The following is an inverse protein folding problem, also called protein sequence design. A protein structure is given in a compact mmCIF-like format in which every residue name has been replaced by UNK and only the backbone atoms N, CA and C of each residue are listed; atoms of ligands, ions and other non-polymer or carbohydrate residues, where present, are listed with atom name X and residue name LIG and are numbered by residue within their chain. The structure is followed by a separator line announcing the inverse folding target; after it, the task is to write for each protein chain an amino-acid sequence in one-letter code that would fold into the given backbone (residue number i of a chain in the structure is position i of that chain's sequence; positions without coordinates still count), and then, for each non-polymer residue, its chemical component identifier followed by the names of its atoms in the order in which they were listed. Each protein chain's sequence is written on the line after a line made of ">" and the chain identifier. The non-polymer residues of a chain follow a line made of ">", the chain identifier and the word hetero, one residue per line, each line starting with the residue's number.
data_IF_064851316528
#
_entry.id   IF_064851316528
#
_cell.length_a   1.000
_cell.length_b   1.000
_cell.length_c   1.000
_cell.angle_alpha   90.00
_cell.angle_beta   90.00
_cell.angle_gamma   90.00
#
_symmetry.space_group_name_H-M   'P 1'
#
loop_
_entity.id
_entity.type
_entity.pdbx_description
1 polymer ?
#
# COMPACT_ATOMS: atom_id res chain seq x y z
N UNK A 1 -23.83 8.52 -1.00
CA UNK A 1 -23.42 7.08 -0.25
C UNK A 1 -21.71 7.53 -0.32
N UNK A 2 -21.70 7.11 0.88
CA UNK A 2 -20.23 7.41 1.51
C UNK A 2 -19.28 6.10 -0.08
N UNK A 3 -18.07 6.56 -0.48
CA UNK A 3 -17.19 5.54 -1.14
C UNK A 3 -16.76 5.11 -0.54
N UNK A 4 -17.72 3.41 -0.06
CA UNK A 4 -16.69 2.39 0.81
C UNK A 4 -16.09 1.71 0.27
N UNK A 5 -15.89 1.88 -1.34
CA UNK A 5 -14.89 1.09 -2.28
C UNK A 5 -13.27 1.31 -1.52
N UNK A 6 -12.66 2.73 -1.22
CA UNK A 6 -11.06 2.68 -0.96
C UNK A 6 -11.35 3.05 0.71
N UNK A 7 -12.20 2.38 1.49
CA UNK A 7 -12.23 2.61 2.94
C UNK A 7 -11.47 1.28 3.15
N UNK A 8 -10.36 1.57 4.27
CA UNK A 8 -9.69 0.61 4.85
C UNK A 8 -9.06 1.14 6.67
N UNK A 9 -9.13 0.14 7.05
CA UNK A 9 -8.54 0.03 8.63
C UNK A 9 -6.75 -0.19 8.45
N UNK A 10 -5.68 0.82 8.80
CA UNK A 10 -4.81 0.61 8.66
C UNK A 10 -4.41 0.08 10.12
N UNK A 11 -3.80 -1.09 10.07
CA UNK A 11 -2.69 -1.66 10.91
C UNK A 11 -1.32 -1.75 10.82
N UNK A 12 -0.78 -1.49 12.43
CA UNK A 12 0.96 -1.75 12.67
C UNK A 12 1.16 -3.50 13.49
N UNK A 13 2.02 -3.80 13.15
CA UNK A 13 2.70 -4.64 13.94
C UNK A 13 2.99 -4.53 15.35
N UNK A 14 3.34 -4.50 16.53
CA UNK A 14 3.90 -3.94 17.55
C UNK A 14 4.81 -4.85 17.98
N UNK A 15 5.33 -4.82 18.98
CA UNK A 15 6.45 -5.47 19.72
C UNK A 15 6.48 -6.57 19.92
N UNK A 16 4.68 -6.81 20.70
CA UNK A 16 4.14 -7.99 21.25
C UNK A 16 3.84 -9.07 20.69
N UNK A 17 3.88 -8.87 19.14
CA UNK A 17 3.79 -9.58 17.64
C UNK A 17 1.99 -9.30 17.40
N UNK A 18 1.24 -8.25 18.13
CA UNK A 18 -0.13 -8.06 17.94
C UNK A 18 -0.57 -6.94 16.75
N UNK A 19 -1.12 -6.98 16.04
CA UNK A 19 -1.95 -5.84 15.09
C UNK A 19 -3.00 -4.54 15.69
N UNK A 20 -2.37 -3.49 15.92
CA UNK A 20 -2.59 -2.20 16.45
C UNK A 20 -3.39 -1.46 15.48
N UNK A 21 -4.91 -1.04 15.69
CA UNK A 21 -5.29 -0.51 14.92
C UNK A 21 -5.02 1.09 14.69
N UNK A 22 -4.71 1.63 13.77
CA UNK A 22 -4.22 2.83 13.54
C UNK A 22 -5.03 3.89 13.03
N UNK A 23 -6.27 3.28 12.44
CA UNK A 23 -7.54 3.98 12.33
C UNK A 23 -7.96 3.74 10.75
N UNK A 24 -8.97 4.03 10.56
CA UNK A 24 -9.96 3.87 9.41
C UNK A 24 -10.02 5.28 8.60
N UNK A 25 -9.85 5.03 7.25
CA UNK A 25 -9.56 6.07 6.68
C UNK A 25 -9.91 5.75 4.65
N UNK A 26 -9.09 6.35 3.49
CA UNK A 26 -9.76 6.47 2.76
C UNK A 26 -7.98 6.10 1.89
N UNK A 27 -8.05 5.09 1.00
CA UNK A 27 -6.87 4.91 0.31
C UNK A 27 -6.73 5.50 -0.91
N UNK A 28 -5.72 5.98 -1.36
CA UNK A 28 -5.23 6.26 -2.82
C UNK A 28 -3.75 6.07 -3.04
N UNK A 29 -3.42 5.79 -4.48
CA UNK A 29 -2.62 5.83 -4.51
C UNK A 29 -1.84 6.63 -5.85
N UNK A 30 -0.92 7.71 -5.67
CA UNK A 30 -0.98 9.27 -6.37
C UNK A 30 0.85 8.59 -6.39
N UNK A 31 1.27 9.56 -7.64
CA UNK A 31 3.02 10.32 -7.71
C UNK A 31 3.26 11.33 -6.42
N UNK A 32 4.13 11.27 -5.44
CA UNK A 32 4.47 11.96 -4.83
C UNK A 32 5.96 12.86 -4.79
N UNK A 33 5.92 13.60 -5.42
CA UNK A 33 7.47 14.21 -5.59
C UNK A 33 8.41 13.98 -4.59
N UNK A 34 7.76 13.96 -3.57
CA UNK A 34 9.06 14.40 -2.46
C UNK A 34 9.64 12.96 -2.06
N UNK A 35 8.95 12.36 -2.04
CA UNK A 35 9.49 10.10 -2.49
C UNK A 35 9.42 9.63 -3.84
N UNK A 36 9.69 10.78 -5.21
CA UNK A 36 10.04 10.48 -6.26
C UNK A 36 9.18 9.01 -6.62
N UNK A 37 8.19 9.05 -6.71
CA UNK A 37 7.85 7.70 -6.83
C UNK A 37 6.37 7.44 -6.54
N UNK A 38 5.47 6.18 -7.16
CA UNK A 38 4.04 6.01 -7.13
C UNK A 38 4.15 5.23 -4.91
N UNK A 39 3.29 6.00 -4.33
CA UNK A 39 2.96 5.99 -2.72
C UNK A 39 1.64 5.63 -2.80
N UNK A 40 1.22 5.09 -1.84
CA UNK A 40 0.11 4.59 -1.27
C UNK A 40 -0.02 5.36 0.06
N UNK A 41 -1.28 6.32 0.07
CA UNK A 41 -1.71 7.10 1.00
C UNK A 41 -3.34 7.26 1.31
N UNK A 42 -3.23 7.05 2.55
CA UNK A 42 -4.45 7.00 3.52
C UNK A 42 -5.00 8.06 3.94
N UNK A 43 -6.06 8.48 3.90
CA UNK A 43 -6.45 9.87 4.46
C UNK A 43 -7.45 9.55 6.09
N UNK A 44 -7.73 9.89 7.05
CA UNK A 44 -8.62 9.21 7.99
C UNK A 44 -9.74 10.07 8.14
N UNK A 45 -10.68 9.03 8.25
CA UNK A 45 -12.44 9.32 7.90
C UNK A 45 -12.74 10.47 8.91
N UNK A 46 -11.95 10.68 10.27
CA UNK A 46 -11.83 11.87 11.39
C UNK A 46 -11.87 13.11 11.33
N UNK A 47 -10.68 13.35 10.80
CA UNK A 47 -10.46 14.71 10.18
C UNK A 47 -9.73 14.93 9.08
N UNK A 48 -9.54 13.95 7.88
CA UNK A 48 -8.89 14.05 6.65
C UNK A 48 -7.30 14.22 7.26
N UNK A 49 -6.64 13.84 8.35
CA UNK A 49 -5.37 14.26 8.48
C UNK A 49 -4.64 12.73 7.74
N UNK A 50 -3.55 13.18 7.48
CA UNK A 50 -2.63 11.33 6.61
C UNK A 50 -1.99 10.40 7.68
N UNK A 51 -3.03 9.66 8.02
CA UNK A 51 -2.57 8.68 8.68
C UNK A 51 -1.13 7.02 7.69
N UNK A 52 -1.35 7.57 6.60
CA UNK A 52 -0.47 6.75 5.96
C UNK A 52 0.14 7.60 4.76
N UNK A 53 2.04 7.40 4.54
CA UNK A 53 2.34 7.94 3.29
C UNK A 53 3.30 6.72 2.59
N UNK A 54 3.39 5.84 2.47
CA UNK A 54 4.43 5.07 1.93
C UNK A 54 4.55 4.61 0.69
N UNK A 55 6.10 5.17 0.23
CA UNK A 55 5.97 5.16 -1.07
C UNK A 55 6.33 3.15 -1.48
N UNK A 56 5.70 3.02 -2.94
CA UNK A 56 5.75 1.63 -3.63
C UNK A 56 7.16 1.04 -4.00
N UNK A 57 7.68 0.44 -3.31
CA UNK A 57 9.17 -0.16 -3.28
C UNK A 57 8.99 -0.87 -4.31
N UNK A 58 10.65 -1.46 -5.13
CA UNK A 58 10.44 -2.94 -5.82
C UNK A 58 11.12 -3.59 -4.67
N UNK A 59 11.77 -3.41 -4.16
CA UNK A 59 12.05 -4.49 -2.95
C UNK A 59 11.26 -5.08 -1.55
N UNK A 60 9.91 -4.12 -1.34
CA UNK A 60 9.16 -4.66 -0.55
C UNK A 60 8.11 -5.67 -1.07
N UNK A 61 8.46 -6.37 -0.42
CA UNK A 61 6.85 -7.98 -0.39
C UNK A 61 6.12 -7.87 0.22
N UNK A 62 5.19 -6.64 -0.90
CA UNK A 62 3.76 -7.11 -0.65
C UNK A 62 2.99 -8.42 -0.65
N UNK A 63 2.10 -8.62 0.45
CA UNK A 63 1.32 -9.71 0.04
C UNK A 63 -0.29 -9.51 0.03
N UNK A 64 -1.46 -10.09 -1.03
CA UNK A 64 -3.16 -10.31 -0.98
C UNK A 64 -2.98 -10.87 0.01
N UNK A 65 -3.79 -11.23 1.63
CA UNK A 65 -4.71 -12.26 2.28
C UNK A 65 -5.63 -11.99 2.39
N UNK A 66 -6.65 -13.20 2.07
CA UNK A 66 -8.26 -13.55 2.55
C UNK A 66 -8.83 -12.12 1.31
N UNK A 67 -8.77 -11.90 0.26
CA UNK A 67 -9.12 -10.60 -1.03
C UNK A 67 -9.01 -9.91 -0.58
N UNK A 68 -8.75 -9.27 0.70
CA UNK A 68 -9.28 -7.82 1.63
C UNK A 68 -8.07 -7.48 2.42
N UNK A 69 -6.93 -8.13 2.55
CA UNK A 69 -6.08 -7.42 3.23
C UNK A 69 -4.80 -7.57 2.47
N UNK A 70 -3.97 -6.41 1.99
CA UNK A 70 -2.52 -6.10 1.88
C UNK A 70 -1.59 -6.04 2.93
N UNK A 71 -0.83 -6.67 3.39
CA UNK A 71 0.42 -7.00 4.04
C UNK A 71 1.52 -6.64 3.71
N UNK A 72 2.43 -5.75 4.22
CA UNK A 72 4.14 -5.65 4.02
C UNK A 72 4.75 -5.00 5.47
N UNK A 73 6.43 -5.10 4.75
CA UNK A 73 7.00 -4.77 5.69
C UNK A 73 7.82 -3.31 5.22
N UNK A 74 7.87 -2.22 5.98
CA UNK A 74 8.14 -1.00 5.45
C UNK A 74 9.35 -0.79 6.35
N UNK A 75 10.63 -1.30 5.50
CA UNK A 75 11.97 -1.01 6.10
C UNK A 75 12.02 -2.15 6.91
N UNK A 76 13.11 -1.69 7.73
CA UNK A 76 13.38 -3.31 8.63
C UNK A 76 12.82 -3.24 10.08
N UNK A 77 11.96 -4.28 10.16
CA UNK A 77 10.83 -4.65 11.31
C UNK A 77 9.50 -3.27 11.02
N UNK A 78 8.93 -2.88 10.19
CA UNK A 78 7.96 -2.36 10.57
C UNK A 78 7.01 -2.59 9.60
N UNK A 79 5.86 -3.66 10.12
CA UNK A 79 5.03 -4.25 9.40
C UNK A 79 3.33 -3.72 9.66
N UNK A 80 3.11 -3.41 7.94
CA UNK A 80 1.54 -3.22 7.94
C UNK A 80 0.92 -3.71 7.28
N UNK A 81 -0.38 -3.35 7.60
CA UNK A 81 -1.25 -4.04 7.02
C UNK A 81 -2.67 -3.12 6.50
N UNK A 82 -3.20 -2.98 5.33
CA UNK A 82 -4.67 -2.36 5.09
C UNK A 82 -5.62 -3.38 4.58
N UNK A 83 -6.87 -3.26 6.08
CA UNK A 83 -8.20 -4.39 5.36
C UNK A 83 -9.19 -3.34 4.89
N UNK A 84 -9.32 -3.88 3.67
CA UNK A 84 -9.92 -3.28 2.78
C UNK A 84 -11.98 -3.40 3.09
N UNK A 85 -12.49 -2.76 3.21
CA UNK A 85 -14.23 -2.76 3.31
C UNK A 85 -14.27 -3.17 2.58
N UNK A 86 -13.96 -3.79 1.18
CA UNK A 86 -14.65 -4.23 -0.20
C UNK A 86 -13.09 -5.18 -0.76
N UNK A 87 -13.83 -5.76 -1.59
CA UNK A 87 -12.38 -6.86 -2.66
C UNK A 87 -11.96 -5.80 -3.39
N UNK A 88 -13.33 -4.99 -4.32
CA UNK A 88 -13.42 -4.27 -5.32
C UNK A 88 -11.97 -3.03 -4.99
N UNK A 89 -12.24 -2.54 -4.27
CA UNK A 89 -11.30 -1.71 -3.74
C UNK A 89 -9.31 -2.01 -3.60
N UNK A 90 -9.40 -3.44 -2.74
CA UNK A 90 -8.60 -3.94 -2.64
C UNK A 90 -7.58 -4.43 -3.88
N UNK A 91 -8.68 -5.25 -4.85
CA UNK A 91 -7.93 -5.36 -6.13
C UNK A 91 -7.43 -4.09 -6.56
N UNK A 92 -8.26 -3.17 -6.81
CA UNK A 92 -7.66 -1.98 -7.34
C UNK A 92 -6.19 -1.52 -7.02
N UNK A 93 -5.72 -1.59 -5.81
CA UNK A 93 -4.61 -1.03 -5.44
C UNK A 93 -3.54 -2.07 -5.26
N UNK A 94 -4.23 -3.77 -5.26
CA UNK A 94 -3.16 -4.46 -5.46
C UNK A 94 -2.50 -4.67 -7.12
N UNK A 95 -3.89 -4.19 -8.03
CA UNK A 95 -3.48 -3.73 -9.24
C UNK A 95 -2.34 -3.16 -9.32
N UNK A 96 -2.45 -1.30 -8.86
CA UNK A 96 -1.62 -0.60 -8.93
C UNK A 96 0.10 -1.36 -8.29
N UNK A 97 0.27 -1.64 -7.34
CA UNK A 97 1.19 -2.19 -6.59
C UNK A 97 2.14 -3.19 -8.01
N UNK A 98 1.31 -4.13 -8.31
CA UNK A 98 1.64 -5.19 -9.33
C UNK A 98 2.16 -4.69 -10.64
N UNK A 99 1.59 -3.63 -10.90
CA UNK A 99 2.05 -2.62 -12.57
C UNK A 99 3.41 -2.25 -11.98
N UNK A 100 3.84 -1.32 -10.86
CA UNK A 100 4.73 -0.96 -10.35
C UNK A 100 5.59 -1.89 -10.83
N UNK A 101 5.88 -3.19 -9.78
CA UNK A 101 6.62 -4.17 -10.04
C UNK A 101 7.02 -4.43 -11.65
N UNK A 102 5.71 -4.56 -12.42
CA UNK A 102 5.98 -4.98 -13.68
C UNK A 102 6.80 -4.29 -14.73
N UNK A 103 7.04 -2.57 -14.49
CA UNK A 103 7.55 -1.70 -14.66
C UNK A 103 9.23 -1.87 -14.30
N UNK A 104 9.24 -2.57 -13.35
CA UNK A 104 10.70 -2.16 -12.55
C UNK A 104 11.55 -3.31 -13.28
N UNK A 105 11.14 -4.67 -13.55
CA UNK A 105 11.54 -6.27 -13.84
C UNK A 105 11.75 -5.69 -15.53
N UNK A 106 10.95 -4.91 -16.10
CA UNK A 106 11.12 -4.60 -17.59
C UNK A 106 12.22 -3.85 -18.12
N UNK A 107 12.13 -2.83 -16.86
CA UNK A 107 13.21 -1.50 -17.25
C UNK A 107 14.64 -2.20 -16.59
N UNK A 108 15.00 -2.89 -16.14
CA UNK A 108 16.06 -4.03 -15.61
C UNK A 108 16.27 -4.91 -16.85
N UNK A 109 15.44 -5.40 -17.50
CA UNK A 109 15.61 -6.26 -18.41
C UNK A 109 15.87 -5.67 -19.75
N UNK A 110 15.49 -4.43 -20.13
CA UNK A 110 15.70 -3.23 -20.76
C UNK A 110 17.54 -3.09 -20.78
N UNK A 111 17.92 -2.55 -19.58
CA UNK A 111 19.17 -2.31 -19.19
C UNK A 111 20.04 -3.32 -19.45
N UNK A 112 20.20 -4.59 -19.03
CA UNK A 112 20.70 -5.65 -19.43
C UNK A 112 20.94 -5.94 -21.00
N UNK A 113 19.95 -5.57 -21.79
CA UNK A 113 19.96 -6.05 -23.23
C UNK A 113 20.95 -4.81 -23.75
N UNK A 114 21.31 -3.61 -23.34
CA UNK A 114 22.06 -2.53 -24.09
C UNK A 114 23.36 -1.98 -23.41
N UNK A 115 23.68 -3.38 -22.16
CA UNK A 115 25.09 -3.56 -21.72
C UNK A 115 25.66 -4.85 -22.74
#
# INVERSE_FOLDING_TARGET
>A
MSDTRRRVKLYALNAERQWDDKGTGHVSSTYVERLKGVSLLVRAESDGSLLLESRIQSDTSYQKQQETLIVWSEGDNFDLALSFQEKAGCDEIWEKICQWFGIVVKLQAEFRKKS
#
